data_IF_434970262709
#
_entry.id   IF_434970262709
#
_cell.length_a   1.000
_cell.length_b   1.000
_cell.length_c   1.000
_cell.angle_alpha   90.00
_cell.angle_beta   90.00
_cell.angle_gamma   90.00
#
_symmetry.space_group_name_H-M   'P 1'
#
loop_
_entity.id
_entity.type
_entity.pdbx_description
1 polymer ?
#
# COMPACT_ATOMS: atom_id res chain seq x y z
N UNK A 1 1.25 45.73 12.02
CA UNK A 1 0.95 45.40 10.23
C UNK A 1 2.05 44.14 9.87
N UNK A 2 3.48 44.18 10.59
CA UNK A 2 4.38 43.19 10.17
C UNK A 2 4.29 41.86 10.71
N UNK A 3 3.71 41.60 12.73
CA UNK A 3 3.45 40.47 12.76
C UNK A 3 2.72 39.87 12.39
N UNK A 4 0.89 40.31 11.80
CA UNK A 4 0.29 39.26 10.69
C UNK A 4 0.93 38.77 9.87
N UNK A 5 1.57 39.11 9.09
CA UNK A 5 2.10 38.78 7.63
C UNK A 5 3.18 37.68 8.09
N UNK A 6 4.32 37.24 8.94
CA UNK A 6 5.15 36.43 9.63
C UNK A 6 4.18 35.33 9.41
N UNK A 7 2.86 35.40 10.80
CA UNK A 7 2.33 34.59 10.96
C UNK A 7 1.86 33.68 9.49
N UNK A 8 1.33 34.54 8.61
CA UNK A 8 1.05 33.94 7.53
C UNK A 8 1.53 33.31 6.29
N UNK A 9 2.90 33.77 6.68
CA UNK A 9 3.80 32.96 5.45
C UNK A 9 4.51 31.94 6.44
N UNK A 10 4.34 31.59 7.69
CA UNK A 10 4.23 30.42 8.29
C UNK A 10 3.47 29.44 7.76
N UNK A 11 2.42 29.52 8.24
CA UNK A 11 1.36 28.38 7.79
C UNK A 11 1.30 28.09 6.70
N UNK A 12 1.33 28.83 5.39
CA UNK A 12 1.88 28.79 4.16
C UNK A 12 2.69 27.43 3.68
N UNK A 13 3.97 27.55 4.33
CA UNK A 13 4.97 26.91 4.19
C UNK A 13 5.20 25.56 4.56
N UNK A 14 3.87 25.68 6.01
CA UNK A 14 3.86 24.58 6.94
C UNK A 14 2.85 23.37 5.82
N UNK A 15 1.66 23.79 4.61
CA UNK A 15 0.92 23.29 4.40
C UNK A 15 1.55 22.73 3.44
N UNK A 16 2.65 23.15 2.37
CA UNK A 16 3.75 23.31 1.26
C UNK A 16 4.45 21.65 1.57
N UNK A 17 4.98 21.80 2.67
CA UNK A 17 5.63 20.42 3.08
C UNK A 17 4.99 19.47 3.52
N UNK A 18 3.84 18.87 3.80
CA UNK A 18 2.88 18.35 3.98
C UNK A 18 2.61 17.25 2.95
N UNK A 19 2.43 18.54 2.12
CA UNK A 19 1.80 17.87 0.19
C UNK A 19 2.67 17.37 -0.28
N UNK A 20 3.86 17.84 -0.46
CA UNK A 20 5.21 17.21 -0.63
C UNK A 20 5.69 15.65 -0.11
N UNK A 21 5.53 15.38 1.19
CA UNK A 21 5.89 14.41 1.64
C UNK A 21 4.57 13.09 1.69
N UNK A 22 3.40 13.61 1.66
CA UNK A 22 2.22 12.66 0.98
C UNK A 22 2.23 12.16 -0.29
N UNK A 23 2.66 13.56 -0.89
CA UNK A 23 3.31 12.37 -2.57
C UNK A 23 4.53 11.42 -2.99
N UNK A 24 5.58 11.82 -2.10
CA UNK A 24 6.80 10.81 -2.03
C UNK A 24 6.38 9.55 -1.53
N UNK A 25 5.09 9.35 -0.42
CA UNK A 25 5.04 8.26 -0.10
C UNK A 25 3.92 7.80 -1.04
N UNK A 26 2.82 8.01 -1.63
CA UNK A 26 2.36 7.36 -2.93
C UNK A 26 3.18 6.92 -3.95
N UNK A 27 4.42 7.70 -3.94
CA UNK A 27 5.19 7.17 -5.20
C UNK A 27 6.18 6.11 -4.52
N UNK A 28 6.33 6.12 -3.67
CA UNK A 28 7.10 4.85 -3.01
C UNK A 28 6.22 3.71 -3.03
N UNK A 29 4.99 3.86 -2.64
CA UNK A 29 3.72 2.92 -2.94
C UNK A 29 3.67 2.30 -4.14
N UNK A 30 3.69 3.08 -5.21
CA UNK A 30 3.58 3.08 -6.57
C UNK A 30 4.77 1.93 -7.14
N UNK A 31 6.20 2.52 -6.79
CA UNK A 31 7.48 1.57 -6.50
C UNK A 31 6.94 0.05 -6.43
N UNK A 32 6.53 0.07 -5.20
CA UNK A 32 6.34 -1.42 -4.46
C UNK A 32 5.70 -1.58 -5.08
N UNK A 33 5.15 -1.55 -5.75
CA UNK A 33 3.09 -2.52 -6.13
C UNK A 33 4.09 -2.88 -7.80
N UNK A 34 4.39 -1.68 -8.64
CA UNK A 34 4.90 -2.21 -9.82
C UNK A 34 5.68 -3.50 -9.43
N UNK A 35 6.91 -3.52 -8.11
CA UNK A 35 7.81 -4.15 -8.00
C UNK A 35 7.70 -5.62 -7.71
N UNK A 36 6.12 -6.08 -6.85
CA UNK A 36 5.97 -7.34 -6.00
C UNK A 36 4.31 -7.48 -6.70
N UNK A 37 3.53 -6.16 -6.66
CA UNK A 37 2.07 -6.72 -6.98
C UNK A 37 2.04 -6.71 -8.72
N UNK A 38 2.61 -6.35 -9.60
CA UNK A 38 1.63 -6.15 -10.70
C UNK A 38 2.02 -6.83 -11.59
N UNK A 39 3.13 -8.43 -11.22
CA UNK A 39 2.49 -9.02 -11.92
C UNK A 39 2.21 -10.29 -11.90
N UNK A 40 0.78 -9.92 -10.78
CA UNK A 40 -0.27 -11.22 -10.88
C UNK A 40 -1.32 -9.89 -10.95
N UNK A 41 -1.08 -8.49 -10.40
CA UNK A 41 -2.38 -7.71 -10.82
C UNK A 41 -2.27 -6.69 -11.56
N UNK A 42 -1.74 -6.48 -12.99
CA UNK A 42 -1.22 -5.93 -13.96
C UNK A 42 -0.80 -4.56 -13.49
N UNK A 43 -0.12 -3.61 -14.17
CA UNK A 43 0.97 -2.37 -13.90
C UNK A 43 -0.74 -1.26 -13.34
N UNK A 44 -1.66 -1.46 -14.29
CA UNK A 44 -2.96 -0.34 -13.70
C UNK A 44 -3.68 -1.31 -12.68
N UNK A 45 -3.44 -2.68 -12.03
CA UNK A 45 -3.73 -3.01 -10.97
C UNK A 45 -5.93 -3.62 -11.24
N UNK A 46 -5.67 -3.63 -12.80
CA UNK A 46 -6.74 -4.25 -13.71
C UNK A 46 -7.39 -5.67 -13.39
N UNK A 47 -6.01 -6.43 -12.66
CA UNK A 47 -5.92 -8.08 -12.83
C UNK A 47 -5.26 -8.74 -14.00
N UNK A 48 -4.89 -8.06 -14.88
CA UNK A 48 -4.43 -8.37 -15.63
C UNK A 48 -2.87 -8.83 -16.00
N UNK A 49 -2.16 -8.86 -14.67
CA UNK A 49 -0.82 -9.23 -15.20
C UNK A 49 -0.16 -10.57 -15.34
N UNK A 50 0.98 -10.36 -15.85
CA UNK A 50 1.57 -11.37 -17.03
C UNK A 50 1.51 -12.88 -15.83
N UNK A 51 1.30 -13.02 -15.27
CA UNK A 51 1.20 -14.52 -14.06
C UNK A 51 -0.23 -15.40 -14.03
N UNK A 52 -1.14 -14.27 -14.36
CA UNK A 52 -2.76 -14.09 -14.35
C UNK A 52 -3.11 -15.95 -15.28
N UNK A 53 -2.63 -15.94 -16.36
CA UNK A 53 -2.81 -17.00 -16.79
C UNK A 53 -2.33 -18.71 -16.06
N UNK A 54 -1.71 -18.50 -15.15
CA UNK A 54 -1.20 -19.68 -14.19
C UNK A 54 -1.33 -19.40 -13.09
N UNK A 55 -2.57 -19.08 -12.51
CA UNK A 55 -3.04 -18.54 -11.66
C UNK A 55 -4.72 -19.37 -11.40
N UNK A 56 -4.91 -20.49 -10.34
CA UNK A 56 -6.01 -21.32 -10.33
C UNK A 56 -6.88 -19.78 -9.81
N UNK A 57 -7.60 -19.03 -9.23
CA UNK A 57 -7.76 -17.82 -9.00
C UNK A 57 -7.18 -16.68 -9.71
N UNK A 58 -8.38 -16.04 -10.56
CA UNK A 58 -8.05 -14.65 -11.70
C UNK A 58 -8.06 -13.49 -10.47
N UNK A 59 -7.09 -12.77 -10.35
CA UNK A 59 -6.59 -11.63 -9.01
C UNK A 59 -7.84 -10.47 -9.45
N UNK A 60 -8.45 -10.22 -8.34
CA UNK A 60 -9.54 -9.26 -8.71
C UNK A 60 -9.14 -7.24 -9.18
N UNK A 61 -10.10 -7.36 -10.09
CA UNK A 61 -9.58 -5.45 -10.32
C UNK A 61 -9.49 -4.92 -8.86
N UNK A 62 -8.42 -4.08 -8.48
CA UNK A 62 -7.95 -3.25 -7.55
C UNK A 62 -8.47 -1.97 -7.99
N UNK A 63 -8.95 -1.71 -8.83
CA UNK A 63 -9.47 -0.18 -9.29
C UNK A 63 -11.20 -0.26 -8.53
N UNK A 64 -11.88 -0.93 -8.25
CA UNK A 64 -12.87 -1.48 -8.56
C UNK A 64 -13.15 -1.93 -6.72
N UNK A 65 -12.72 -1.51 -5.59
CA UNK A 65 -12.64 -2.19 -4.12
C UNK A 65 -13.68 -0.58 -3.97
N UNK A 66 -13.01 0.02 -3.87
CA UNK A 66 -14.27 1.63 -3.56
C UNK A 66 -15.53 1.42 -4.01
N UNK A 67 -16.01 0.86 -5.53
CA UNK A 67 -17.33 0.95 -5.66
C UNK A 67 -18.46 -0.79 -5.44
N UNK A 68 -17.00 -1.00 -4.80
CA UNK A 68 -17.92 -2.45 -4.48
C UNK A 68 -18.38 -2.67 -2.95
N UNK A 69 -17.39 -1.59 -2.50
CA UNK A 69 -17.84 -1.52 -0.94
C UNK A 69 -18.47 0.32 -0.71
N UNK A 70 -19.82 -0.14 -1.81
CA UNK A 70 -20.86 1.38 -1.50
C UNK A 70 -20.24 2.72 -1.45
N UNK A 71 -19.08 3.00 -2.40
CA UNK A 71 -17.85 3.88 -2.94
C UNK A 71 -17.17 4.52 -2.01
N UNK A 72 -17.05 3.78 -0.67
CA UNK A 72 -16.12 3.68 0.11
C UNK A 72 -14.40 2.85 -0.06
N UNK A 73 -13.41 3.06 -0.11
CA UNK A 73 -12.27 2.60 -0.42
C UNK A 73 -11.64 2.24 1.11
N UNK A 74 -12.29 0.62 1.25
CA UNK A 74 -11.43 -0.29 2.71
C UNK A 74 -10.28 -0.22 3.27
N UNK A 75 -9.40 0.78 2.83
CA UNK A 75 -8.38 0.90 3.53
C UNK A 75 -8.04 -0.18 4.27
N UNK A 76 -8.65 -0.78 5.72
CA UNK A 76 -8.22 -1.72 6.66
C UNK A 76 -8.29 -3.18 6.35
N UNK A 77 -9.43 -3.19 5.36
CA UNK A 77 -9.56 -4.70 4.75
C UNK A 77 -8.18 -4.69 3.65
N UNK A 78 -7.85 -3.96 3.02
CA UNK A 78 -6.77 -4.00 1.80
C UNK A 78 -5.69 -4.02 2.77
N UNK A 79 -5.14 -3.28 3.67
CA UNK A 79 -3.82 -3.26 4.51
C UNK A 79 -3.98 -4.83 5.36
N UNK A 80 -4.80 -5.30 5.63
CA UNK A 80 -5.10 -6.64 6.73
C UNK A 80 -5.15 -7.88 5.67
N UNK A 81 -5.30 -7.52 4.33
CA UNK A 81 -5.13 -8.23 3.08
C UNK A 81 -3.99 -8.58 2.88
N UNK A 82 -3.18 -7.43 2.48
CA UNK A 82 -1.77 -7.15 1.97
C UNK A 82 -0.93 -8.29 3.68
N UNK A 83 -1.27 -7.77 4.41
CA UNK A 83 -0.20 -8.07 5.65
C UNK A 83 -0.40 -9.89 5.90
N UNK A 84 -1.70 -10.25 5.35
CA UNK A 84 -2.25 -11.71 5.40
C UNK A 84 -1.92 -12.81 6.63
N UNK A 85 -0.94 -12.35 7.09
CA UNK A 85 -0.56 -13.13 8.77
C UNK A 85 -1.55 -13.58 9.85
N UNK A 86 -2.34 -12.48 9.95
CA UNK A 86 -3.87 -12.80 10.90
C UNK A 86 -4.38 -14.29 10.28
N UNK A 87 -4.78 -14.18 8.88
CA UNK A 87 -5.70 -14.98 8.04
C UNK A 87 -4.63 -16.37 8.60
N UNK A 88 -3.39 -16.70 8.43
CA UNK A 88 -2.52 -17.82 8.69
C UNK A 88 -2.82 -18.24 9.78
N UNK A 89 -2.66 -17.11 10.78
CA UNK A 89 -2.89 -17.57 12.39
C UNK A 89 -4.04 -18.16 12.71
N UNK A 90 -5.08 -17.80 11.96
CA UNK A 90 -6.74 -18.41 12.50
C UNK A 90 -6.98 -19.92 11.29
N UNK A 91 -5.58 -20.31 11.18
CA UNK A 91 -5.63 -21.77 10.31
C UNK A 91 -6.33 -21.94 9.07
N UNK A 92 -7.05 -21.02 8.25
CA UNK A 92 -7.57 -20.76 7.54
C UNK A 92 -7.06 -22.41 6.26
N UNK A 93 -7.87 -23.32 6.07
CA UNK A 93 -7.61 -24.43 5.30
C UNK A 93 -8.14 -23.97 4.10
N UNK A 94 -7.31 -22.90 3.02
CA UNK A 94 -7.71 -22.68 1.81
C UNK A 94 -5.96 -22.32 0.98
N UNK A 95 -5.94 -22.81 -0.31
CA UNK A 95 -4.39 -22.30 -0.68
C UNK A 95 -4.67 -20.66 -1.19
N UNK A 96 -3.76 -20.21 -0.13
CA UNK A 96 -3.68 -18.50 -0.78
C UNK A 96 -2.67 -18.18 -1.28
N UNK A 97 -3.20 -17.56 -2.92
CA UNK A 97 -2.52 -17.41 -3.83
C UNK A 97 -2.06 -16.47 -3.77
N UNK A 98 -2.11 -14.93 -3.32
CA UNK A 98 -1.39 -13.85 -2.37
C UNK A 98 -0.95 -14.49 -1.50
N UNK A 99 0.78 -14.25 -1.74
CA UNK A 99 1.73 -14.02 -1.14
C UNK A 99 1.23 -13.07 0.66
N UNK A 100 2.07 -14.03 1.72
CA UNK A 100 1.37 -13.70 2.94
C UNK A 100 2.70 -12.13 3.07
N UNK A 101 2.64 -10.88 2.41
CA UNK A 101 3.57 -10.28 2.24
C UNK A 101 3.80 -9.30 3.74
N UNK A 102 3.16 -9.25 4.62
CA UNK A 102 3.68 -9.10 5.65
C UNK A 102 4.72 -10.25 6.70
N UNK A 103 4.91 -11.06 6.18
CA UNK A 103 6.23 -11.96 6.33
C UNK A 103 7.05 -11.90 5.24
N UNK A 104 6.61 -11.46 4.03
CA UNK A 104 8.03 -11.30 3.23
C UNK A 104 8.71 -9.52 3.42
N UNK A 105 7.80 -9.17 3.98
CA UNK A 105 8.06 -7.96 4.21
C UNK A 105 9.28 -7.71 5.09
N UNK A 106 9.14 -8.53 6.57
CA UNK A 106 9.48 -8.42 8.09
C UNK A 106 11.08 -9.38 7.31
N UNK A 107 11.06 -10.84 6.73
CA UNK A 107 11.92 -10.82 6.65
C UNK A 107 13.31 -10.34 5.33
N UNK A 108 12.40 -9.68 4.74
CA UNK A 108 13.46 -8.67 3.84
C UNK A 108 13.33 -7.21 4.87
N UNK A 109 13.50 -6.76 5.72
CA UNK A 109 13.43 -5.70 5.85
C UNK A 109 15.11 -5.54 6.65
N UNK A 110 15.44 -6.49 6.34
CA UNK A 110 17.08 -6.50 6.75
C UNK A 110 18.21 -6.24 5.91
N UNK A 111 17.77 -5.81 4.60
CA UNK A 111 18.25 -5.65 2.93
C UNK A 111 18.95 -3.64 3.61
N UNK A 112 18.04 -2.72 2.93
CA UNK A 112 18.11 -1.87 2.79
C UNK A 112 18.25 -0.31 4.36
N UNK A 113 18.22 -0.41 5.26
CA UNK A 113 18.55 0.52 6.34
C UNK A 113 18.80 0.35 8.00
N UNK A 114 19.18 0.67 8.48
CA UNK A 114 19.56 -0.01 9.82
C UNK A 114 18.41 0.44 10.80
N UNK A 115 17.75 0.80 10.48
CA UNK A 115 15.64 0.92 10.65
C UNK A 115 15.29 -0.54 11.04
N UNK A 116 14.83 -1.25 9.74
CA UNK A 116 14.69 -2.18 9.34
C UNK A 116 15.12 -3.51 10.20
N UNK A 117 16.22 -3.41 11.25
CA UNK A 117 16.64 -4.89 11.46
C UNK A 117 16.59 -4.20 12.78
N UNK A 118 16.25 -2.99 13.58
CA UNK A 118 15.41 -2.50 14.95
C UNK A 118 14.02 -2.62 15.08
N UNK A 119 13.64 -2.29 13.85
CA UNK A 119 11.80 -2.41 13.94
C UNK A 119 11.39 -2.63 12.72
N UNK A 120 11.37 -4.04 12.76
CA UNK A 120 10.81 -4.64 11.24
C UNK A 120 9.39 -4.80 11.31
N UNK A 121 8.61 -4.94 12.53
CA UNK A 121 7.26 -4.43 12.35
C UNK A 121 6.89 -2.90 12.26
N UNK A 122 7.33 -1.93 12.06
CA UNK A 122 6.89 -0.74 11.85
C UNK A 122 7.27 -0.65 10.51
N UNK A 123 8.80 -1.14 9.63
CA UNK A 123 8.98 -1.11 8.59
C UNK A 123 7.65 -1.99 7.48
N UNK A 124 7.60 -2.56 7.76
CA UNK A 124 6.08 -4.01 7.16
C UNK A 124 5.30 -3.15 7.43
N UNK A 125 4.31 -2.45 8.25
CA UNK A 125 3.69 -1.59 8.45
C UNK A 125 3.58 -0.28 7.52
N UNK A 126 4.77 0.56 7.48
CA UNK A 126 5.24 1.20 6.19
C UNK A 126 5.16 1.34 5.50
N UNK A 127 5.43 0.07 4.69
CA UNK A 127 5.21 0.16 3.48
C UNK A 127 4.16 -0.52 2.62
N UNK A 128 2.70 -1.67 3.90
CA UNK A 128 1.52 -1.68 3.53
C UNK A 128 1.12 -0.68 3.45
N UNK A 129 1.14 0.21 4.43
CA UNK A 129 0.44 2.06 4.20
C UNK A 129 0.78 2.33 3.45
N UNK A 130 1.99 2.81 2.60
CA UNK A 130 2.09 3.49 1.32
C UNK A 130 1.69 2.68 0.01
N UNK A 131 1.20 1.35 -0.16
CA UNK A 131 0.55 0.24 -0.78
C UNK A 131 -0.86 0.50 -1.08
N UNK A 132 -1.54 0.90 0.53
CA UNK A 132 -2.39 1.13 0.52
C UNK A 132 -3.07 2.35 0.03
N UNK A 133 -2.15 3.37 0.42
CA UNK A 133 -2.57 4.65 0.05
C UNK A 133 -2.20 4.97 -1.95
N UNK A 134 -1.30 4.30 -2.19
CA UNK A 134 -1.58 4.13 -3.90
C UNK A 134 -2.66 3.86 -4.08
N UNK A 135 -3.47 2.24 -3.96
CA UNK A 135 -4.49 1.40 -4.41
C UNK A 135 -5.89 2.83 -3.82
N UNK A 136 -5.34 3.56 -2.95
CA UNK A 136 -6.60 4.56 -3.01
C UNK A 136 -6.86 5.42 -4.18
N UNK A 137 -5.79 6.13 -4.85
CA UNK A 137 -5.35 7.08 -5.61
C UNK A 137 -6.07 6.01 -7.53
N UNK A 138 -5.97 5.14 -7.04
CA UNK A 138 -5.94 4.01 -8.42
C UNK A 138 -7.94 4.02 -8.40
N UNK A 139 -8.72 4.27 -7.61
CA UNK A 139 -10.29 4.03 -7.37
C UNK A 139 -10.82 4.53 -8.33
N UNK A 140 -11.54 3.63 -9.16
CA UNK A 140 -12.59 4.26 -10.35
C UNK A 140 -14.14 5.00 -9.58
N UNK A 141 -14.59 6.28 -9.90
CA UNK A 141 -15.79 6.59 -9.47
C UNK A 141 -16.98 5.72 -9.72
#
# INVERSE_FOLDING_TARGET
MIRVRKLLVCTFAICLTQVALAQSDVERGRAEFLSSCAVCHGAEATGDGPLRPFLVKAPPDLTMLARRNGGEFPARRVMDMIDGRAAVQIGSHGTREMPVWGKVYAEGAGADDGRAKLHPEWTVRERITRLTQYLARLQVP
#
